data_IF_812946026322
#
_entry.id   IF_812946026322
#
_cell.length_a   1.000
_cell.length_b   1.000
_cell.length_c   1.000
_cell.angle_alpha   90.00
_cell.angle_beta   90.00
_cell.angle_gamma   90.00
#
_symmetry.space_group_name_H-M   'P 1'
#
loop_
_entity.id
_entity.type
_entity.pdbx_description
1 polymer ?
#
# COMPACT_ATOMS: atom_id res chain seq x y z
N UNK A 1 -15.79 -24.09 -21.49
CA UNK A 1 -15.25 -24.01 -20.51
C UNK A 1 -14.65 -23.20 -18.96
N UNK A 2 -15.20 -24.21 -18.44
CA UNK A 2 -15.51 -24.12 -16.89
C UNK A 2 -14.54 -23.94 -15.63
N UNK A 3 -14.29 -22.89 -15.24
CA UNK A 3 -13.11 -22.81 -14.64
C UNK A 3 -13.76 -23.39 -13.07
N UNK A 4 -13.28 -24.59 -12.87
CA UNK A 4 -13.19 -25.37 -12.03
C UNK A 4 -12.40 -24.83 -10.80
N UNK A 5 -12.94 -24.37 -9.63
CA UNK A 5 -12.31 -23.51 -8.39
C UNK A 5 -12.54 -24.58 -7.49
N UNK A 6 -11.39 -25.11 -6.56
CA UNK A 6 -11.27 -25.78 -5.48
C UNK A 6 -10.87 -24.89 -4.56
N UNK A 7 -11.80 -24.64 -3.30
CA UNK A 7 -11.44 -23.89 -1.87
C UNK A 7 -11.08 -24.77 -1.06
N UNK A 8 -9.20 -24.85 -0.74
CA UNK A 8 -8.61 -25.19 0.58
C UNK A 8 -9.45 -24.89 1.94
N UNK A 9 -10.06 -25.25 2.57
CA UNK A 9 -10.79 -25.35 3.63
C UNK A 9 -10.32 -26.18 5.12
N UNK A 10 -9.40 -25.35 5.76
CA UNK A 10 -9.24 -26.37 7.29
C UNK A 10 -9.58 -25.46 8.27
N UNK A 11 -10.99 -25.59 9.29
CA UNK A 11 -11.37 -25.02 10.23
C UNK A 11 -10.72 -24.37 11.36
N UNK A 12 -10.62 -22.99 11.69
CA UNK A 12 -10.95 -22.65 13.18
C UNK A 12 -11.06 -20.92 13.00
N UNK A 13 -12.38 -20.45 13.65
CA UNK A 13 -12.34 -19.43 14.29
C UNK A 13 -11.45 -17.68 14.12
N UNK A 14 -11.12 -18.04 12.75
CA UNK A 14 -10.90 -16.41 12.50
C UNK A 14 -11.58 -16.21 11.07
N UNK A 15 -12.05 -15.49 11.09
CA UNK A 15 -12.42 -14.56 9.51
C UNK A 15 -11.71 -15.28 8.36
N UNK A 16 -12.78 -15.95 7.87
CA UNK A 16 -11.96 -17.00 6.71
C UNK A 16 -11.00 -16.40 5.53
N UNK A 17 -9.96 -16.53 5.50
CA UNK A 17 -9.23 -15.70 4.58
C UNK A 17 -9.36 -16.46 3.33
N UNK A 18 -10.05 -15.97 2.41
CA UNK A 18 -10.37 -16.75 1.36
C UNK A 18 -9.48 -16.47 0.15
N UNK A 19 -8.76 -17.70 0.29
CA UNK A 19 -7.67 -17.33 -1.26
C UNK A 19 -8.22 -17.67 -2.53
N UNK A 20 -8.01 -16.72 -3.73
CA UNK A 20 -7.96 -17.89 -4.88
C UNK A 20 -7.51 -18.28 -6.23
N UNK A 21 -6.92 -19.31 -6.69
CA UNK A 21 -5.77 -19.66 -7.28
C UNK A 21 -6.29 -20.22 -8.76
N UNK A 22 -6.00 -19.05 -9.74
CA UNK A 22 -6.05 -18.80 -11.56
C UNK A 22 -5.37 -19.68 -11.76
N UNK A 23 -5.05 -20.55 -12.34
CA UNK A 23 -4.03 -21.27 -12.91
C UNK A 23 -4.56 -20.89 -14.77
N UNK A 24 -3.16 -20.20 -15.00
CA UNK A 24 -3.59 -19.62 -16.42
C UNK A 24 -2.36 -20.44 -17.28
N UNK A 25 -2.14 -21.45 -18.06
CA UNK A 25 -0.98 -22.17 -18.95
C UNK A 25 -0.94 -21.13 -20.02
N UNK A 26 -1.34 -19.90 -20.12
CA UNK A 26 -0.32 -18.93 -21.06
C UNK A 26 0.52 -17.96 -20.56
N UNK A 27 0.88 -18.14 -19.45
CA UNK A 27 1.83 -17.17 -18.57
C UNK A 27 2.89 -18.05 -18.08
N UNK A 28 4.21 -17.69 -18.08
CA UNK A 28 5.13 -18.06 -17.04
C UNK A 28 5.55 -17.40 -15.72
N UNK A 29 4.67 -16.21 -15.47
CA UNK A 29 4.72 -15.21 -14.61
C UNK A 29 3.84 -15.76 -13.54
N UNK A 30 4.14 -15.59 -12.19
CA UNK A 30 2.38 -15.57 -11.23
C UNK A 30 2.22 -13.77 -11.09
N UNK A 31 0.92 -13.67 -10.57
CA UNK A 31 0.65 -12.52 -10.23
C UNK A 31 -0.04 -12.62 -8.88
N UNK A 32 0.11 -12.00 -7.34
CA UNK A 32 -0.88 -11.99 -6.41
C UNK A 32 -1.00 -10.86 -5.86
N UNK A 33 -2.15 -10.86 -4.98
CA UNK A 33 -3.04 -10.02 -4.36
C UNK A 33 -2.94 -10.09 -3.15
N UNK A 34 -2.52 -9.70 -2.01
CA UNK A 34 -2.82 -10.13 -0.61
C UNK A 34 -3.44 -8.72 0.24
N UNK A 35 -4.48 -9.02 0.29
CA UNK A 35 -4.66 -7.90 1.39
C UNK A 35 -5.67 -8.11 2.71
N UNK A 36 -5.35 -7.41 3.23
CA UNK A 36 -5.64 -7.35 5.27
C UNK A 36 -6.33 -5.80 5.54
N UNK A 37 -6.77 -5.53 6.67
CA UNK A 37 -7.77 -4.67 6.88
C UNK A 37 -6.89 -3.05 7.45
N UNK A 38 -7.32 -2.39 7.03
CA UNK A 38 -6.42 -0.81 6.40
C UNK A 38 -7.67 0.32 7.97
N UNK A 39 -7.52 1.37 7.92
CA UNK A 39 -8.57 2.53 7.99
C UNK A 39 -9.48 2.72 7.26
N UNK A 40 -10.45 2.86 8.23
CA UNK A 40 -11.75 2.94 6.84
C UNK A 40 -12.27 4.23 7.02
N UNK A 41 -11.86 5.33 7.82
CA UNK A 41 -12.06 6.63 7.84
C UNK A 41 -10.65 7.41 7.49
N UNK A 42 -11.65 8.51 7.03
CA UNK A 42 -10.29 9.25 6.49
C UNK A 42 -9.74 10.39 7.62
N UNK A 43 -10.06 10.64 8.80
CA UNK A 43 -9.33 11.07 10.12
C UNK A 43 -8.61 9.95 10.66
N UNK A 44 -8.32 8.90 10.21
CA UNK A 44 -8.07 8.12 10.68
C UNK A 44 -6.53 8.69 11.31
N UNK A 45 -5.80 8.59 12.61
CA UNK A 45 -4.48 9.44 12.77
C UNK A 45 -3.25 7.97 11.86
N UNK A 46 -3.79 6.97 11.70
CA UNK A 46 -2.93 6.35 11.00
C UNK A 46 -3.06 6.41 9.31
N UNK A 47 -3.57 7.28 8.85
CA UNK A 47 -3.63 7.42 7.46
C UNK A 47 -2.59 8.06 7.23
N UNK A 48 -2.53 8.96 7.85
CA UNK A 48 -0.77 9.89 6.93
C UNK A 48 0.21 9.10 7.04
N UNK A 49 0.69 8.52 8.51
CA UNK A 49 1.80 7.43 8.80
C UNK A 49 2.00 6.73 7.78
N UNK A 50 0.40 5.77 7.20
CA UNK A 50 0.45 4.63 6.71
C UNK A 50 0.74 4.98 4.96
N UNK A 51 0.50 6.13 4.78
CA UNK A 51 0.77 6.66 3.00
C UNK A 51 1.97 6.98 2.81
N UNK A 52 2.67 7.34 4.08
CA UNK A 52 4.35 7.79 3.71
C UNK A 52 5.10 6.63 4.12
N UNK A 53 4.81 5.58 4.33
CA UNK A 53 5.28 4.40 4.93
C UNK A 53 5.33 3.35 3.24
N UNK A 54 3.55 3.50 2.84
CA UNK A 54 3.61 2.93 1.62
C UNK A 54 4.41 3.62 0.62
N UNK A 55 4.26 5.02 0.40
CA UNK A 55 5.58 5.93 -0.61
C UNK A 55 6.89 5.42 -0.63
N UNK A 56 8.13 5.50 0.82
CA UNK A 56 8.76 4.60 1.53
C UNK A 56 9.05 3.56 0.63
N UNK A 57 8.14 2.97 1.15
CA UNK A 57 8.37 1.23 -0.06
C UNK A 57 8.43 0.99 -1.27
N UNK A 58 7.75 1.84 -1.59
CA UNK A 58 7.15 1.80 -3.15
C UNK A 58 8.31 2.97 -4.34
N UNK A 59 8.76 3.95 -3.50
CA UNK A 59 9.55 5.05 -4.58
C UNK A 59 10.15 4.13 -5.03
N UNK A 60 10.78 4.90 -6.16
CA UNK A 60 11.73 4.66 -7.07
C UNK A 60 13.47 4.27 -6.40
N UNK A 61 14.34 3.57 -6.04
CA UNK A 61 15.10 3.49 -5.03
C UNK A 61 14.80 3.21 -4.25
N UNK A 62 13.53 2.91 -3.59
CA UNK A 62 13.14 2.34 -2.44
C UNK A 62 12.93 1.19 -1.81
N UNK A 63 13.10 1.08 -0.79
CA UNK A 63 12.97 -0.54 -0.17
C UNK A 63 12.11 -1.77 -1.22
N UNK A 64 11.21 -1.58 -1.45
CA UNK A 64 10.91 -2.98 -2.63
C UNK A 64 11.64 -2.79 -3.68
N UNK A 65 12.10 -1.38 -4.17
CA UNK A 65 12.90 -1.26 -5.50
C UNK A 65 13.98 -2.53 -5.41
N UNK A 66 14.86 -1.62 -4.37
CA UNK A 66 16.12 -2.56 -4.02
C UNK A 66 16.08 -3.61 -3.97
N UNK A 67 15.26 -4.47 -2.93
CA UNK A 67 15.16 -5.53 -2.48
C UNK A 67 14.51 -6.62 -2.89
N UNK A 68 13.37 -6.35 -3.88
CA UNK A 68 12.50 -7.15 -5.03
C UNK A 68 12.84 -7.12 -6.07
N UNK A 69 13.26 -5.61 -7.02
CA UNK A 69 13.32 -5.61 -8.25
C UNK A 69 14.93 -5.79 -8.64
N UNK A 70 15.65 -5.24 -7.48
CA UNK A 70 17.21 -5.05 -7.76
C UNK A 70 17.70 -6.92 -7.56
N UNK A 71 17.25 -7.50 -6.42
CA UNK A 71 17.08 -9.08 -6.74
C UNK A 71 16.63 -9.80 -7.83
N UNK A 72 16.21 -9.23 -8.13
CA UNK A 72 15.21 -10.32 -9.43
C UNK A 72 13.98 -10.46 -9.57
N UNK A 73 13.54 -11.08 -8.42
CA UNK A 73 12.31 -11.81 -7.47
C UNK A 73 11.08 -11.20 -8.45
N UNK A 74 11.08 -9.68 -8.76
CA UNK A 74 9.41 -9.43 -9.62
C UNK A 74 10.26 -8.56 -10.16
N UNK A 75 9.51 -8.39 -11.60
CA UNK A 75 9.42 -6.97 -12.15
C UNK A 75 9.15 -5.87 -11.39
N UNK A 76 7.87 -6.11 -10.83
CA UNK A 76 7.22 -4.73 -9.72
C UNK A 76 6.79 -5.25 -8.16
N UNK A 77 6.95 -4.88 -7.37
CA UNK A 77 5.86 -4.82 -5.96
C UNK A 77 5.27 -3.61 -5.49
N UNK A 78 4.07 -3.53 -4.79
CA UNK A 78 3.90 -2.47 -4.44
C UNK A 78 2.76 -2.25 -3.00
N UNK A 79 2.68 -1.68 -2.15
CA UNK A 79 1.83 -1.71 -1.35
C UNK A 79 0.79 -0.11 -1.48
N UNK A 80 -0.56 -0.72 -1.35
CA UNK A 80 -1.62 0.69 -1.42
C UNK A 80 -2.16 0.59 -0.38
N UNK A 81 -2.78 1.62 0.51
CA UNK A 81 -3.66 2.07 1.47
C UNK A 81 -5.10 2.94 0.09
N UNK A 82 -6.06 2.01 0.56
CA UNK A 82 -7.46 2.49 0.20
C UNK A 82 -8.68 2.55 1.55
N UNK A 83 -8.39 3.94 1.55
CA UNK A 83 -9.77 4.47 3.11
C UNK A 83 -11.26 4.16 2.83
N UNK A 84 -11.59 4.05 1.56
CA UNK A 84 -12.94 4.05 1.08
C UNK A 84 -13.05 2.28 0.99
N UNK A 85 -12.38 2.03 0.90
CA UNK A 85 -12.64 0.26 0.92
C UNK A 85 -11.86 -0.61 2.49
N UNK A 86 -11.39 0.68 3.12
CA UNK A 86 -10.86 0.11 4.46
C UNK A 86 -9.84 -0.86 3.80
N UNK A 87 -8.86 -1.54 3.19
CA UNK A 87 -7.99 -2.61 2.44
C UNK A 87 -6.81 -1.63 2.44
N UNK A 88 -5.52 -2.48 3.01
CA UNK A 88 -4.39 -2.42 2.66
C UNK A 88 -3.69 -3.54 1.33
N UNK A 89 -3.55 -3.38 0.38
CA UNK A 89 -3.36 -4.16 -0.45
C UNK A 89 -1.78 -4.21 -0.91
N UNK A 90 -0.64 -5.59 -0.70
CA UNK A 90 0.07 -6.06 -1.39
C UNK A 90 -0.34 -6.67 -2.66
N UNK A 91 0.56 -6.25 -3.69
CA UNK A 91 0.69 -6.86 -5.02
C UNK A 91 1.92 -7.09 -5.47
N UNK A 92 2.07 -8.05 -6.02
CA UNK A 92 2.96 -8.74 -7.04
C UNK A 92 2.76 -8.53 -8.71
N UNK A 93 3.72 -7.65 -9.07
CA UNK A 93 3.42 -8.12 -10.64
C UNK A 93 4.94 -8.72 -11.82
N UNK A 94 4.61 -9.96 -12.10
CA UNK A 94 5.33 -10.44 -12.67
C UNK A 94 6.37 -10.91 -12.01
N UNK A 95 6.33 -11.98 -11.08
CA UNK A 95 7.66 -13.00 -10.72
C UNK A 95 7.58 -14.54 -11.16
N UNK A 96 8.65 -14.91 -11.07
CA UNK A 96 8.61 -16.60 -11.08
C UNK A 96 7.87 -16.93 -9.94
N UNK A 97 8.06 -16.36 -9.04
CA UNK A 97 7.83 -16.90 -7.36
C UNK A 97 7.07 -15.74 -6.51
N UNK A 98 5.57 -15.43 -6.72
CA UNK A 98 5.38 -14.95 -6.07
C UNK A 98 5.23 -15.15 -4.48
N UNK A 99 5.23 -16.37 -3.77
CA UNK A 99 5.31 -16.48 -2.54
C UNK A 99 6.77 -16.01 -1.66
N UNK A 100 8.05 -16.15 -3.14
CA UNK A 100 8.90 -15.74 -2.55
C UNK A 100 8.98 -14.33 -2.28
N UNK A 101 8.78 -13.27 -3.63
CA UNK A 101 8.29 -11.63 -3.00
C UNK A 101 7.55 -11.73 -2.33
N UNK A 102 6.37 -12.50 -1.40
CA UNK A 102 5.60 -12.14 -0.55
C UNK A 102 6.47 -12.58 1.32
N UNK A 103 7.07 -13.47 0.90
CA UNK A 103 8.11 -13.51 2.25
C UNK A 103 9.20 -12.89 2.32
N UNK A 104 9.91 -12.31 0.99
CA UNK A 104 10.28 -11.33 1.53
C UNK A 104 10.00 -9.93 2.26
N UNK A 105 8.70 -9.54 1.23
CA UNK A 105 8.01 -8.02 1.91
C UNK A 105 7.69 -8.40 3.17
N UNK A 106 7.59 -9.65 3.81
CA UNK A 106 6.80 -9.90 5.26
C UNK A 106 7.90 -9.31 6.31
N UNK A 107 9.51 -9.53 5.34
CA UNK A 107 10.35 -9.91 6.17
C UNK A 107 11.05 -8.22 6.27
N UNK A 108 11.11 -7.47 5.21
CA UNK A 108 11.24 -6.29 5.09
C UNK A 108 10.29 -5.58 5.97
N UNK A 109 9.05 -5.63 6.25
CA UNK A 109 8.01 -4.98 7.13
C UNK A 109 8.13 -5.24 8.64
N UNK A 110 8.61 -6.43 8.68
CA UNK A 110 8.93 -6.40 10.24
C UNK A 110 10.35 -6.49 11.04
N UNK A 111 11.01 -6.57 10.00
CA UNK A 111 12.64 -5.54 10.01
C UNK A 111 12.64 -4.17 10.53
N UNK A 112 11.45 -3.12 9.60
CA UNK A 112 11.42 -2.46 9.61
C UNK A 112 10.61 -1.51 11.02
N UNK A 113 9.44 -2.66 11.65
CA UNK A 113 8.72 -2.34 12.55
C UNK A 113 9.54 -2.69 13.82
N UNK A 114 10.37 -4.04 14.02
CA UNK A 114 11.55 -4.21 14.96
C UNK A 114 12.59 -3.05 14.84
N UNK A 115 12.80 -1.70 14.44
CA UNK A 115 13.82 -1.34 14.16
C UNK A 115 15.16 -1.52 13.89
N UNK A 116 14.86 -2.54 13.11
CA UNK A 116 16.53 -3.26 12.24
C UNK A 116 16.83 -2.91 10.95
N UNK A 117 16.05 -2.00 10.23
CA UNK A 117 16.13 -1.31 9.67
C UNK A 117 15.85 -0.07 9.39
N UNK A 118 17.30 0.67 9.28
CA UNK A 118 16.69 2.59 9.73
C UNK A 118 17.00 2.63 8.29
N UNK A 119 15.53 3.67 7.99
CA UNK A 119 15.80 4.74 7.04
C UNK A 119 16.31 6.15 7.52
N UNK A 120 17.01 6.79 6.40
CA UNK A 120 17.46 7.91 7.04
C UNK A 120 16.53 9.38 6.86
N UNK A 121 16.65 10.45 7.21
CA UNK A 121 16.12 11.53 7.48
C UNK A 121 15.49 11.74 5.80
N UNK A 122 16.53 11.65 5.23
CA UNK A 122 16.44 11.97 3.55
C UNK A 122 15.61 10.96 3.07
N UNK A 123 15.21 9.62 3.48
CA UNK A 123 14.21 8.42 2.20
C UNK A 123 13.03 9.19 3.09
N UNK A 124 12.78 9.75 4.70
CA UNK A 124 11.69 9.92 5.05
C UNK A 124 11.26 11.23 4.17
N UNK A 125 12.01 12.41 3.98
CA UNK A 125 11.77 13.61 3.35
C UNK A 125 10.87 13.37 1.63
N UNK A 126 11.65 12.14 1.15
CA UNK A 126 11.94 11.84 -0.15
C UNK A 126 10.54 11.44 -0.24
N UNK A 127 10.25 10.67 0.78
CA UNK A 127 8.88 9.91 1.11
C UNK A 127 7.31 10.57 1.32
N UNK A 128 7.59 12.03 1.85
CA UNK A 128 6.63 12.77 2.56
C UNK A 128 6.56 13.52 0.92
N UNK A 129 7.48 14.19 0.66
CA UNK A 129 7.02 14.67 -0.72
C UNK A 129 6.28 13.88 -1.81
N UNK A 130 7.11 12.86 -2.20
CA UNK A 130 6.59 11.75 -3.18
C UNK A 130 4.99 11.97 -2.70
N UNK A 131 4.54 11.59 -1.93
CA UNK A 131 2.90 11.18 -1.26
C UNK A 131 2.50 12.74 -1.24
N UNK A 132 3.23 13.83 -1.10
CA UNK A 132 2.18 15.20 -1.35
C UNK A 132 1.91 15.78 -2.92
N UNK A 133 3.16 15.16 -3.71
CA UNK A 133 3.24 15.10 -5.17
C UNK A 133 2.00 14.77 -5.40
N UNK A 134 1.88 13.39 -4.62
CA UNK A 134 0.64 12.35 -5.52
C UNK A 134 -0.53 13.17 -5.35
N UNK A 135 -0.81 14.00 -4.20
CA UNK A 135 -1.65 14.41 -3.71
C UNK A 135 -2.48 15.79 -4.42
N UNK A 136 -1.16 16.95 -4.72
CA UNK A 136 -1.24 17.96 -5.61
C UNK A 136 -1.73 17.87 -7.05
N UNK A 137 -0.92 16.44 -7.70
CA UNK A 137 -1.07 16.19 -8.79
C UNK A 137 -2.21 15.32 -9.12
N UNK A 138 -3.31 14.56 -8.52
CA UNK A 138 -4.82 14.72 -8.84
C UNK A 138 -5.44 16.32 -9.05
N UNK A 139 -5.09 17.46 -8.50
CA UNK A 139 -5.44 18.37 -9.31
C UNK A 139 -4.59 19.53 -9.99
N UNK A 140 -4.02 18.88 -10.60
CA UNK A 140 -2.54 19.17 -11.73
C UNK A 140 -3.30 20.05 -12.78
N UNK A 141 -5.17 19.70 -12.89
CA UNK A 141 -5.88 20.60 -14.06
C UNK A 141 -7.41 20.50 -13.25
N UNK A 142 -8.16 21.41 -14.22
CA UNK A 142 -9.45 21.57 -13.87
C UNK A 142 -10.24 20.50 -13.53
N UNK A 143 -10.05 19.43 -14.74
CA UNK A 143 -11.08 18.77 -14.97
C UNK A 143 -10.48 17.34 -14.01
N UNK A 144 -8.91 17.25 -13.25
CA UNK A 144 -8.99 16.51 -12.50
C UNK A 144 -9.09 16.89 -10.99
N UNK A 145 -8.80 17.97 -11.24
CA UNK A 145 -9.14 18.67 -9.95
C UNK A 145 -11.14 19.02 -9.62
N UNK A 146 -11.96 18.92 -10.63
CA UNK A 146 -12.92 18.88 -10.51
C UNK A 146 -13.71 17.44 -10.34
N UNK A 147 -13.08 16.70 -10.94
CA UNK A 147 -13.55 14.62 -10.20
C UNK A 147 -13.27 14.59 -9.15
N UNK A 148 -12.00 15.45 -8.56
CA UNK A 148 -11.33 15.10 -6.82
C UNK A 148 -12.36 15.82 -5.82
N UNK A 149 -12.66 17.05 -6.78
CA UNK A 149 -13.58 17.94 -5.73
C UNK A 149 -15.12 17.07 -5.67
N UNK A 150 -15.39 16.78 -6.45
CA UNK A 150 -16.77 16.13 -6.54
C UNK A 150 -16.76 15.04 -5.63
N UNK A 151 -15.89 13.39 -5.76
CA UNK A 151 -15.47 12.65 -5.06
C UNK A 151 -15.35 12.64 -3.98
N UNK A 152 -14.37 13.70 -3.18
CA UNK A 152 -14.08 13.90 -2.01
C UNK A 152 -15.42 14.58 -1.34
N UNK A 153 -16.08 15.60 -1.76
CA UNK A 153 -17.13 16.31 -1.02
C UNK A 153 -18.63 15.54 -1.38
N UNK A 154 -18.64 15.66 -2.62
CA UNK A 154 -20.36 14.60 -2.99
C UNK A 154 -20.17 13.36 -2.53
N UNK A 155 -19.56 12.37 -3.00
CA UNK A 155 -19.32 10.88 -2.31
C UNK A 155 -18.98 10.38 -1.06
N UNK A 156 -17.67 11.09 -0.74
CA UNK A 156 -17.11 10.80 0.41
C UNK A 156 -17.47 12.17 1.89
N UNK A 157 -18.53 12.84 1.59
CA UNK A 157 -18.78 13.39 2.19
C UNK A 157 -17.54 14.57 3.22
N UNK A 158 -16.86 14.85 2.58
CA UNK A 158 -15.35 15.55 3.41
C UNK A 158 -15.50 16.69 3.30
N UNK A 159 -14.74 17.70 3.93
CA UNK A 159 -14.21 18.98 3.73
C UNK A 159 -14.01 19.34 2.53
N UNK A 160 -14.21 20.29 1.53
CA UNK A 160 -13.13 21.02 1.20
C UNK A 160 -11.77 21.11 0.94
N UNK A 161 -11.64 21.58 2.41
CA UNK A 161 -10.26 21.38 2.71
C UNK A 161 -9.25 20.38 3.56
N UNK A 162 -10.18 18.98 3.00
CA UNK A 162 -9.44 18.01 2.89
C UNK A 162 -8.20 17.42 2.60
N UNK A 163 -7.69 17.57 1.38
CA UNK A 163 -6.46 17.59 1.11
C UNK A 163 -5.44 18.24 1.54
N UNK A 164 -5.70 19.73 1.81
CA UNK A 164 -4.57 20.56 2.54
C UNK A 164 -4.67 20.05 3.87
N UNK A 165 -5.59 19.53 4.87
CA UNK A 165 -5.84 19.04 6.07
C UNK A 165 -4.14 17.54 5.90
N UNK A 166 -4.50 16.79 5.13
CA UNK A 166 -3.95 15.57 4.54
C UNK A 166 -2.19 15.90 4.74
N UNK A 167 -2.56 16.95 3.32
CA UNK A 167 -1.25 17.61 3.15
C UNK A 167 -0.18 18.07 4.37
N UNK A 168 -0.71 19.17 5.48
CA UNK A 168 -0.30 19.32 6.35
C UNK A 168 0.16 18.23 7.07
N UNK A 169 -0.79 17.12 8.00
CA UNK A 169 -0.53 16.08 8.51
C UNK A 169 0.61 15.31 8.31
N UNK A 170 0.78 15.14 6.44
CA UNK A 170 1.93 14.64 5.81
C UNK A 170 3.53 15.38 6.63
N UNK A 171 3.35 16.62 6.23
CA UNK A 171 4.50 17.59 6.55
C UNK A 171 4.70 17.12 7.94
N UNK A 172 4.15 17.56 8.89
CA UNK A 172 3.78 17.15 10.48
C UNK A 172 4.85 16.19 10.56
N UNK A 173 4.55 14.93 9.90
CA UNK A 173 4.94 13.46 10.76
C UNK A 173 6.78 13.89 10.73
N UNK A 174 6.74 13.26 12.22
CA UNK A 174 8.02 12.90 12.35
C UNK A 174 8.76 11.26 12.28
N UNK A 175 10.36 11.06 12.51
CA UNK A 175 10.95 9.89 12.16
C UNK A 175 10.43 8.54 13.38
N UNK A 176 9.42 8.95 14.59
CA UNK A 176 8.96 8.13 15.64
C UNK A 176 7.61 7.48 14.96
N UNK A 177 7.62 6.50 14.64
CA UNK A 177 6.62 5.60 14.36
C UNK A 177 5.85 5.34 15.76
N UNK A 178 5.18 5.93 16.38
CA UNK A 178 4.12 5.32 17.17
C UNK A 178 3.17 4.55 17.04
N UNK A 179 3.52 3.63 16.38
CA UNK A 179 2.60 2.55 16.27
C UNK A 179 1.85 1.73 17.58
N UNK A 180 1.12 2.34 17.76
CA UNK A 180 -0.23 2.01 18.90
C UNK A 180 -1.13 1.35 18.58
N UNK A 181 -1.00 -0.18 18.38
CA UNK A 181 -1.52 -1.26 18.00
C UNK A 181 -1.88 -1.65 16.48
N UNK A 182 -0.65 -1.96 15.94
CA UNK A 182 -1.16 -2.15 14.29
C UNK A 182 -0.22 -3.46 13.68
N UNK A 183 0.26 -4.39 15.07
CA UNK A 183 0.70 -5.46 15.21
C UNK A 183 0.00 -6.39 15.78
#
# INVERSE_FOLDING_TARGET
MSCDYEPLINQSNLIESVGYIVKLSAIENTFAIHSTKGPTTFDSPDLAPLLVLCELLNIMEGIFWRVIRGQGLAYSAWLKVNVETGIIQFTTYKSPDAYKVYDQARKIINDLASKKVEFNKSELEAAKSGVIYGLVNKEDNIQKAAVESFVLQVLNNLDSGFNKKLISKVQDMQEGFNTHGLI
#
